data_IF_679501908665
#
_entry.id   IF_679501908665
#
_cell.length_a   1.000
_cell.length_b   1.000
_cell.length_c   1.000
_cell.angle_alpha   90.00
_cell.angle_beta   90.00
_cell.angle_gamma   90.00
#
_symmetry.space_group_name_H-M   'P 1'
#
loop_
_entity.id
_entity.type
_entity.pdbx_description
1 polymer ?
#
# COMPACT_ATOMS: atom_id res chain seq x y z
N UNK A 1 -1.89 -9.59 7.03
CA UNK A 1 -3.25 -8.94 6.70
C UNK A 1 -3.20 -7.53 5.53
N UNK A 2 -2.14 -6.53 6.54
CA UNK A 2 -2.04 -5.62 5.11
C UNK A 2 -1.09 -5.75 3.77
N UNK A 3 -0.52 -6.92 3.96
CA UNK A 3 -0.29 -7.43 2.54
C UNK A 3 -0.99 -7.77 1.29
N UNK A 4 -2.14 -8.81 2.11
CA UNK A 4 -3.34 -8.95 0.97
C UNK A 4 -4.06 -7.68 0.77
N UNK A 5 -4.49 -6.86 1.39
CA UNK A 5 -5.20 -5.72 1.11
C UNK A 5 -4.25 -4.77 0.09
N UNK A 6 -2.89 -4.46 0.18
CA UNK A 6 -2.03 -3.86 -0.99
C UNK A 6 -2.22 -4.69 -2.00
N UNK A 7 -2.00 -5.81 -2.17
CA UNK A 7 -1.84 -7.02 -3.44
C UNK A 7 -3.12 -6.76 -4.01
N UNK A 8 -4.72 -6.58 -3.30
CA UNK A 8 -5.62 -5.75 -4.10
C UNK A 8 -5.84 -5.11 -4.65
N UNK A 9 -5.57 -3.73 -3.96
CA UNK A 9 -5.14 -2.77 -4.75
C UNK A 9 -4.49 -2.27 -5.69
N UNK A 10 -3.18 -2.79 -5.91
CA UNK A 10 -2.32 -3.12 -7.23
C UNK A 10 -3.12 -3.87 -8.41
N UNK A 11 -3.74 -4.94 -7.80
CA UNK A 11 -4.70 -5.80 -9.11
C UNK A 11 -5.45 -4.81 -9.28
N UNK A 12 -6.18 -4.36 -8.31
CA UNK A 12 -7.31 -3.56 -9.27
C UNK A 12 -6.87 -1.87 -9.34
N UNK A 13 -6.35 -1.59 -10.05
CA UNK A 13 -4.93 -0.61 -10.36
C UNK A 13 -5.38 0.45 -9.53
N UNK A 14 -5.65 0.67 -8.46
CA UNK A 14 -6.36 2.00 -7.66
C UNK A 14 -4.80 2.24 -6.88
N UNK A 15 -3.51 1.59 -6.60
CA UNK A 15 -2.52 1.90 -6.26
C UNK A 15 -1.38 1.52 -6.96
N UNK A 16 -0.59 2.89 -7.89
CA UNK A 16 0.55 2.28 -8.75
C UNK A 16 2.00 2.41 -8.02
N UNK A 17 2.38 1.44 -7.41
CA UNK A 17 3.73 1.42 -6.92
C UNK A 17 5.04 2.53 -7.65
N UNK A 18 6.31 2.54 -6.91
CA UNK A 18 7.11 3.04 -7.21
C UNK A 18 8.04 2.31 -8.11
N UNK A 19 8.17 2.80 -9.21
CA UNK A 19 9.55 1.99 -10.45
C UNK A 19 11.05 2.09 -9.72
N UNK A 20 11.99 1.57 -9.33
CA UNK A 20 13.39 1.93 -8.95
C UNK A 20 14.07 0.94 -10.11
N UNK A 21 14.19 2.37 -11.20
CA UNK A 21 14.66 1.76 -11.93
C UNK A 21 14.07 1.17 -13.49
N UNK A 22 14.59 -0.16 -14.01
CA UNK A 22 14.15 -1.05 -14.56
C UNK A 22 13.26 -2.18 -14.20
N UNK A 23 13.15 -2.31 -12.61
CA UNK A 23 12.96 -3.18 -11.65
C UNK A 23 11.57 -2.80 -11.74
N UNK A 24 10.43 -4.24 -11.44
CA UNK A 24 8.83 -3.94 -10.50
C UNK A 24 8.56 -2.96 -9.82
N UNK A 25 7.69 -2.71 -9.79
CA UNK A 25 6.85 -1.36 -8.93
C UNK A 25 7.19 -1.82 -7.43
N UNK A 26 7.72 -1.54 -6.71
CA UNK A 26 8.05 -1.28 -5.08
C UNK A 26 6.73 -0.96 -4.58
N UNK A 27 5.82 -1.56 -3.60
CA UNK A 27 4.29 -0.86 -3.69
C UNK A 27 4.81 -0.86 -1.51
N UNK A 28 5.26 -1.75 -1.00
CA UNK A 28 6.03 -2.30 0.45
C UNK A 28 7.33 -2.96 0.30
N UNK A 29 7.89 -2.32 1.75
CA UNK A 29 8.32 -2.85 2.28
C UNK A 29 8.46 -3.04 3.86
N UNK A 30 8.82 -4.39 4.08
CA UNK A 30 8.37 -5.21 5.69
C UNK A 30 9.62 -5.19 6.50
N UNK A 31 10.12 -4.70 7.45
CA UNK A 31 11.27 -4.78 8.48
C UNK A 31 10.92 -4.69 9.77
N UNK A 32 10.76 -5.79 10.39
CA UNK A 32 10.08 -5.78 12.06
C UNK A 32 8.51 -5.43 12.14
N UNK A 33 8.51 -4.45 13.17
CA UNK A 33 7.07 -4.16 13.10
C UNK A 33 6.98 -2.60 12.36
N UNK A 34 7.80 -1.88 11.27
CA UNK A 34 7.99 -1.07 10.57
C UNK A 34 7.28 -1.73 9.05
N UNK A 35 6.02 -1.09 8.54
CA UNK A 35 5.49 -0.94 7.14
C UNK A 35 5.82 0.05 6.31
N UNK A 36 6.75 0.04 5.26
CA UNK A 36 6.86 1.46 4.67
C UNK A 36 6.08 0.67 3.38
N UNK A 37 5.25 2.09 2.80
CA UNK A 37 4.76 1.90 2.01
C UNK A 37 4.76 3.14 0.52
N UNK A 38 4.97 2.63 -0.28
CA UNK A 38 5.69 3.43 -1.52
C UNK A 38 4.93 3.60 -3.34
N UNK A 39 4.57 4.56 -3.15
CA UNK A 39 3.97 4.95 -4.32
C UNK A 39 4.18 5.67 -4.99
N UNK A 40 3.75 6.36 -6.60
CA UNK A 40 4.10 7.35 -6.87
C UNK A 40 3.23 8.11 -6.74
N UNK A 41 3.99 9.96 -6.72
CA UNK A 41 3.76 11.06 -6.47
C UNK A 41 2.34 11.09 -7.33
N UNK A 42 1.17 11.04 -6.60
CA UNK A 42 -0.32 10.65 -6.82
C UNK A 42 -1.49 11.21 -5.83
N UNK A 43 -1.94 11.72 -5.98
CA UNK A 43 -3.28 12.15 -4.89
C UNK A 43 -3.98 10.82 -4.83
N UNK A 44 -4.69 10.06 -6.35
CA UNK A 44 -5.20 8.63 -6.12
C UNK A 44 -4.60 7.47 -4.81
N UNK A 45 -3.02 7.60 -4.99
CA UNK A 45 -2.17 6.73 -4.45
C UNK A 45 -2.57 7.51 -3.04
N UNK A 46 -2.69 8.79 -2.32
CA UNK A 46 -2.74 8.96 -0.94
C UNK A 46 -4.07 8.54 -0.60
N UNK A 47 -4.95 8.92 -1.31
CA UNK A 47 -6.25 8.15 -0.94
C UNK A 47 -6.97 6.69 -1.31
N UNK A 48 -6.14 6.25 -1.85
CA UNK A 48 -5.95 4.40 -1.92
C UNK A 48 -5.46 4.32 -0.59
N UNK A 49 -4.03 4.82 -0.18
CA UNK A 49 -3.43 4.33 1.31
C UNK A 49 -4.06 4.53 2.24
N UNK A 50 -4.41 5.84 2.49
CA UNK A 50 -5.56 6.41 3.47
C UNK A 50 -6.69 5.21 3.46
N UNK A 51 -6.89 4.52 2.38
CA UNK A 51 -8.45 3.97 2.92
C UNK A 51 -8.20 2.37 2.84
N UNK A 52 -6.98 2.01 2.47
CA UNK A 52 -6.21 0.77 3.24
C UNK A 52 -6.06 0.91 4.68
N UNK A 53 -5.17 1.84 5.02
CA UNK A 53 -5.07 2.04 7.04
C UNK A 53 -6.15 2.15 7.52
N UNK A 54 -6.99 2.79 6.90
CA UNK A 54 -8.59 2.85 7.77
C UNK A 54 -9.41 1.43 7.57
N UNK A 55 -9.46 0.83 6.72
CA UNK A 55 -9.90 -0.72 6.11
C UNK A 55 -9.19 -1.51 6.91
N UNK A 56 -7.84 -1.11 7.81
CA UNK A 56 -6.92 -2.53 7.88
C UNK A 56 -7.39 -2.18 9.48
N UNK A 57 -7.36 -1.25 9.89
CA UNK A 57 -7.42 -0.63 11.55
C UNK A 57 -8.76 -1.13 12.13
N UNK A 58 -9.69 -1.13 11.08
CA UNK A 58 -11.15 -1.69 11.37
C UNK A 58 -11.37 -3.14 11.11
N UNK A 59 -10.57 -3.91 10.89
CA UNK A 59 -10.45 -5.45 10.65
C UNK A 59 -9.84 -5.44 11.56
N UNK A 60 -8.83 -5.06 11.59
CA UNK A 60 -7.76 -5.60 13.06
C UNK A 60 -8.23 -5.21 14.34
N UNK A 61 -9.39 -4.35 14.70
CA UNK A 61 -9.93 -3.97 15.75
C UNK A 61 -8.63 -2.76 16.45
N UNK A 62 -7.53 -2.43 15.54
CA UNK A 62 -6.95 -1.60 16.27
C UNK A 62 -6.97 0.03 16.53
N UNK A 63 -7.02 0.83 17.82
CA UNK A 63 -7.18 2.28 17.83
C UNK A 63 -5.85 3.12 17.93
#
# INVERSE_FOLDING_TARGET
GLHVLMEAMVEHNLFTGYNVGELAPVTHLQFTDDTLLIGTKSWANVCALRAVLVLFESMSGLR
#
